data_IF_576402956485
#
_entry.id   IF_576402956485
#
_cell.length_a   1.000
_cell.length_b   1.000
_cell.length_c   1.000
_cell.angle_alpha   90.00
_cell.angle_beta   90.00
_cell.angle_gamma   90.00
#
_symmetry.space_group_name_H-M   'P 1'
#
loop_
_entity.id
_entity.type
_entity.pdbx_description
1 polymer ?
#
# COMPACT_ATOMS: atom_id res chain seq x y z
N UNK A 1 42.58 -15.77 5.31
CA UNK A 1 41.14 -15.21 5.28
C UNK A 1 41.49 -15.30 3.88
N UNK A 2 40.52 -16.57 3.51
CA UNK A 2 40.26 -16.30 1.90
C UNK A 2 39.19 -15.17 1.44
N UNK A 3 39.01 -14.63 0.87
CA UNK A 3 37.77 -13.60 -0.01
C UNK A 3 37.45 -15.01 -0.83
N UNK A 4 36.44 -15.44 -0.10
CA UNK A 4 34.99 -15.86 -1.03
C UNK A 4 34.31 -15.00 -2.20
N UNK A 5 34.96 -15.02 -2.91
CA UNK A 5 34.48 -14.31 -4.49
C UNK A 5 33.74 -15.35 -4.87
N UNK A 6 32.10 -15.18 -4.68
CA UNK A 6 31.04 -15.64 -5.10
C UNK A 6 30.78 -14.94 -6.36
N UNK A 7 31.47 -15.09 -7.58
CA UNK A 7 30.50 -14.93 -8.94
C UNK A 7 29.59 -15.77 -8.75
N UNK A 8 28.76 -15.44 -10.13
CA UNK A 8 27.53 -16.15 -10.24
C UNK A 8 26.11 -15.52 -9.90
N UNK A 9 25.99 -14.01 -10.07
CA UNK A 9 24.55 -13.26 -9.88
C UNK A 9 23.73 -13.91 -11.34
N UNK A 10 22.70 -14.33 -11.12
CA UNK A 10 21.54 -14.83 -12.03
C UNK A 10 21.47 -13.51 -12.72
N UNK A 11 21.64 -13.40 -13.97
CA UNK A 11 22.26 -12.82 -15.20
C UNK A 11 20.77 -11.33 -15.25
N UNK A 12 19.36 -12.28 -15.22
CA UNK A 12 18.44 -11.64 -15.05
C UNK A 12 17.91 -10.93 -13.65
N UNK A 13 18.45 -11.57 -12.44
CA UNK A 13 18.01 -11.36 -11.24
C UNK A 13 17.65 -9.98 -10.80
N UNK A 14 18.21 -8.95 -11.54
CA UNK A 14 17.78 -7.69 -11.00
C UNK A 14 16.71 -6.82 -12.40
N UNK A 15 16.85 -7.19 -13.27
CA UNK A 15 15.34 -7.16 -13.92
C UNK A 15 14.16 -7.66 -13.34
N UNK A 16 14.27 -9.01 -12.75
CA UNK A 16 13.55 -9.79 -11.81
C UNK A 16 12.49 -9.13 -10.23
N UNK A 17 13.93 -8.69 -9.92
CA UNK A 17 13.61 -7.83 -8.53
C UNK A 17 13.05 -6.33 -8.76
N UNK A 18 13.19 -5.76 -9.90
CA UNK A 18 12.53 -4.57 -10.60
C UNK A 18 10.95 -4.85 -10.76
N UNK A 19 11.10 -5.67 -11.93
CA UNK A 19 9.53 -6.23 -12.22
C UNK A 19 8.79 -6.62 -10.76
N UNK A 20 8.96 -7.43 -9.77
CA UNK A 20 8.40 -8.10 -8.86
C UNK A 20 8.19 -6.42 -7.56
N UNK A 21 9.09 -5.76 -7.71
CA UNK A 21 8.75 -4.48 -6.72
C UNK A 21 8.15 -3.37 -7.66
N UNK A 22 7.74 -3.22 -8.75
CA UNK A 22 7.27 -2.24 -9.36
C UNK A 22 6.04 -1.57 -9.34
N UNK A 23 4.65 -2.15 -8.84
CA UNK A 23 4.09 -1.31 -8.27
C UNK A 23 4.32 -1.00 -6.80
N UNK A 24 4.63 -1.52 -5.75
CA UNK A 24 4.79 -0.73 -4.86
C UNK A 24 6.23 0.16 -5.16
N UNK A 25 7.16 0.51 -5.87
CA UNK A 25 8.20 1.25 -6.13
C UNK A 25 7.30 2.73 -6.27
N UNK A 26 6.28 2.39 -7.16
CA UNK A 26 5.57 3.70 -8.10
C UNK A 26 4.98 4.21 -7.20
N UNK A 27 4.19 3.31 -6.48
CA UNK A 27 3.33 3.88 -5.14
C UNK A 27 3.91 4.63 -4.11
N UNK A 28 5.13 3.82 -3.45
CA UNK A 28 5.52 4.64 -2.73
C UNK A 28 6.57 5.79 -2.93
N UNK A 29 6.97 5.43 -3.91
CA UNK A 29 7.37 7.01 -4.73
C UNK A 29 6.23 8.30 -4.73
N UNK A 30 5.54 8.27 -5.03
CA UNK A 30 4.34 8.88 -5.16
C UNK A 30 4.21 9.13 -3.77
N UNK A 31 4.19 8.66 -2.95
CA UNK A 31 4.08 9.18 -1.10
C UNK A 31 5.19 9.46 -0.37
N UNK A 32 6.43 9.74 -1.01
CA UNK A 32 7.46 10.26 -0.72
C UNK A 32 8.53 9.09 -0.04
N UNK A 33 7.48 8.14 0.40
CA UNK A 33 8.02 7.20 1.32
C UNK A 33 9.27 6.14 0.90
N UNK A 34 9.21 5.95 -0.74
CA UNK A 34 10.01 5.19 -1.32
C UNK A 34 11.91 5.34 -0.96
N UNK A 35 12.43 6.32 -1.18
CA UNK A 35 13.63 6.62 -0.53
C UNK A 35 14.05 6.15 0.59
N UNK A 36 13.21 6.00 1.82
CA UNK A 36 13.50 5.41 3.14
C UNK A 36 13.34 4.44 3.40
N UNK A 37 12.87 3.54 1.95
CA UNK A 37 12.63 1.79 2.17
C UNK A 37 13.78 1.54 1.23
N UNK A 38 14.32 1.60 0.08
CA UNK A 38 15.32 1.82 -0.83
C UNK A 38 16.53 2.63 -0.84
N UNK A 39 17.91 1.97 -0.47
CA UNK A 39 18.85 2.52 -0.57
C UNK A 39 19.32 3.39 -1.74
N UNK A 40 19.34 3.20 -3.32
CA UNK A 40 19.69 3.39 -3.76
C UNK A 40 19.34 4.33 -5.02
N UNK A 41 19.19 5.93 -4.02
CA UNK A 41 18.46 6.98 -4.35
C UNK A 41 19.55 7.96 -4.59
N UNK A 42 19.21 8.90 -5.26
CA UNK A 42 19.53 10.01 -5.69
C UNK A 42 19.52 10.99 -4.78
N UNK A 43 20.15 12.05 -5.00
CA UNK A 43 20.15 13.59 -4.07
C UNK A 43 18.46 14.27 -4.37
N UNK A 44 18.15 14.36 -5.91
CA UNK A 44 17.07 15.05 -6.17
C UNK A 44 16.16 14.24 -6.09
N UNK A 45 16.04 12.87 -6.24
CA UNK A 45 15.28 12.10 -5.65
C UNK A 45 14.18 11.44 -4.28
N UNK A 46 15.39 12.26 -3.24
CA UNK A 46 15.37 12.42 -1.58
C UNK A 46 14.83 13.80 -1.52
N UNK A 47 14.76 14.95 -2.60
CA UNK A 47 14.16 16.35 -2.19
C UNK A 47 12.87 15.68 -2.44
N UNK A 48 12.58 15.48 -3.74
CA UNK A 48 11.39 15.61 -4.21
C UNK A 48 10.69 14.75 -3.31
N UNK A 49 10.84 13.44 -3.15
CA UNK A 49 10.43 12.47 -1.84
C UNK A 49 9.93 13.21 -0.58
N UNK A 50 10.68 14.26 0.05
CA UNK A 50 10.67 15.04 0.77
C UNK A 50 9.31 15.70 0.42
N UNK A 51 9.18 16.46 0.16
CA UNK A 51 8.72 17.20 -0.86
C UNK A 51 7.07 16.81 -0.98
N UNK A 52 6.99 15.52 -1.80
CA UNK A 52 5.67 14.46 -2.18
C UNK A 52 5.21 14.28 -0.65
N UNK A 53 6.21 13.81 0.62
CA UNK A 53 6.03 13.32 1.93
C UNK A 53 5.01 14.82 2.71
N UNK A 54 5.65 15.53 2.69
CA UNK A 54 5.11 17.19 3.15
C UNK A 54 4.10 17.08 2.44
N UNK A 55 3.57 17.23 1.12
CA UNK A 55 2.24 17.50 0.39
C UNK A 55 0.93 16.44 0.82
N UNK A 56 1.61 15.27 1.28
CA UNK A 56 0.24 13.77 1.22
C UNK A 56 0.47 13.99 3.06
N UNK A 57 1.17 14.23 3.27
CA UNK A 57 0.47 14.50 5.05
C UNK A 57 0.28 15.92 4.97
N UNK A 58 0.29 17.01 4.85
CA UNK A 58 -0.51 18.36 4.56
C UNK A 58 -2.07 18.06 3.96
N UNK A 59 -2.31 17.12 3.44
CA UNK A 59 -3.59 16.44 2.07
C UNK A 59 -4.67 15.94 3.52
N UNK A 60 -3.56 14.86 3.96
CA UNK A 60 -4.32 13.86 4.99
C UNK A 60 -5.00 14.99 6.21
N UNK A 61 -3.96 16.22 6.64
CA UNK A 61 -4.18 16.59 7.77
C UNK A 61 -5.70 17.57 7.50
N UNK A 62 -5.54 18.04 6.11
CA UNK A 62 -6.36 18.95 5.72
C UNK A 62 -7.84 18.60 5.64
N UNK A 63 -7.98 17.08 5.27
CA UNK A 63 -8.96 16.40 5.53
C UNK A 63 -9.67 16.33 6.75
N UNK A 64 -8.51 15.39 7.61
CA UNK A 64 -9.02 14.97 9.08
C UNK A 64 -9.18 16.61 9.66
N UNK A 65 -8.64 17.68 9.60
CA UNK A 65 -9.01 18.60 11.13
C UNK A 65 -10.69 19.03 10.58
N UNK A 66 -11.13 19.39 9.76
CA UNK A 66 -12.22 19.83 9.62
C UNK A 66 -12.97 18.97 9.74
N UNK A 67 -13.27 17.61 9.76
CA UNK A 67 -14.41 16.57 9.69
C UNK A 67 -14.02 16.24 11.42
N UNK A 68 -12.96 16.37 12.15
CA UNK A 68 -12.96 16.11 13.49
C UNK A 68 -13.75 17.55 14.08
N UNK A 69 -13.53 18.75 13.31
CA UNK A 69 -14.08 19.60 13.98
C UNK A 69 -15.86 19.45 14.25
N UNK A 70 -16.17 19.18 12.48
CA UNK A 70 -17.38 18.69 12.55
C UNK A 70 -17.87 17.88 13.22
N UNK A 71 -17.41 16.88 13.52
CA UNK A 71 -17.66 16.00 14.41
C UNK A 71 -18.21 16.34 15.97
N UNK A 72 -17.54 17.21 16.23
CA UNK A 72 -17.11 17.44 17.77
C UNK A 72 -17.96 18.96 17.77
N UNK A 73 -18.43 19.66 16.96
CA UNK A 73 -19.50 20.71 17.32
C UNK A 73 -20.75 20.15 17.71
N UNK A 74 -21.43 20.96 18.25
CA UNK A 74 -22.45 21.13 19.00
C UNK A 74 -23.82 21.52 17.64
N UNK A 75 -23.38 21.85 16.55
CA UNK A 75 -23.78 22.60 15.79
C UNK A 75 -24.55 21.40 14.65
N UNK A 76 -23.78 20.68 14.79
CA UNK A 76 -24.31 19.13 13.57
C UNK A 76 -25.50 18.40 14.85
N UNK A 77 -26.19 17.52 13.93
CA UNK A 77 -27.09 16.72 14.34
C UNK A 77 -26.69 15.35 14.76
N UNK A 78 -27.00 14.52 15.08
CA UNK A 78 -26.75 13.20 15.47
C UNK A 78 -26.94 12.08 14.15
N UNK A 79 -27.80 12.69 13.30
CA UNK A 79 -27.81 11.53 12.15
C UNK A 79 -26.92 12.44 11.14
N UNK A 80 -26.57 13.42 11.42
CA UNK A 80 -25.27 13.69 10.21
C UNK A 80 -24.05 13.32 10.27
N UNK A 81 -23.92 13.16 12.30
CA UNK A 81 -22.89 12.88 12.49
C UNK A 81 -22.95 11.22 12.33
N UNK A 82 -23.66 10.55 12.22
CA UNK A 82 -23.60 9.09 11.65
C UNK A 82 -23.37 9.21 10.34
N UNK A 83 -23.90 9.89 9.26
CA UNK A 83 -24.08 10.03 7.95
C UNK A 83 -21.86 10.10 7.96
N UNK A 84 -21.44 10.97 8.90
CA UNK A 84 -20.34 10.89 8.45
C UNK A 84 -19.23 9.91 9.66
N UNK A 85 -19.77 8.95 10.17
CA UNK A 85 -18.56 8.17 10.46
C UNK A 85 -17.96 6.96 9.53
N UNK A 86 -18.86 7.12 8.66
CA UNK A 86 -17.97 6.31 7.57
C UNK A 86 -16.84 6.59 6.90
N UNK A 87 -17.01 7.99 6.27
CA UNK A 87 -16.40 9.04 6.03
C UNK A 87 -14.83 9.27 6.85
N UNK A 88 -15.16 9.73 8.05
CA UNK A 88 -14.28 9.89 9.22
C UNK A 88 -13.58 8.86 9.00
N UNK A 89 -14.17 7.47 9.54
CA UNK A 89 -13.35 6.49 10.05
C UNK A 89 -12.43 6.06 8.49
N UNK A 90 -13.20 6.07 7.24
CA UNK A 90 -11.78 5.78 5.94
C UNK A 90 -10.45 6.51 6.44
N UNK A 91 -10.73 8.43 6.88
CA UNK A 91 -9.95 9.24 6.87
C UNK A 91 -8.73 8.74 8.00
N UNK A 92 -9.04 8.53 8.77
CA UNK A 92 -8.79 8.15 10.31
C UNK A 92 -7.46 6.72 10.14
N UNK A 93 -8.60 5.70 9.33
CA UNK A 93 -7.70 4.68 9.14
C UNK A 93 -6.48 4.27 8.19
N UNK A 94 -6.65 5.33 6.68
CA UNK A 94 -6.31 5.55 5.97
C UNK A 94 -4.94 6.35 6.54
N UNK A 95 -4.93 7.50 7.39
CA UNK A 95 -3.77 7.97 7.87
C UNK A 95 -2.90 7.16 9.09
N UNK A 96 -3.78 6.07 9.34
CA UNK A 96 -2.59 5.41 10.77
C UNK A 96 -2.24 4.78 9.50
N UNK A 97 -2.76 4.07 8.54
CA UNK A 97 -2.39 3.28 8.07
C UNK A 97 -0.31 4.37 6.82
N UNK A 98 -1.03 5.05 7.21
CA UNK A 98 0.40 6.12 6.79
C UNK A 98 1.25 6.07 7.53
N UNK A 99 1.22 6.68 8.96
CA UNK A 99 2.01 6.28 9.91
C UNK A 99 2.71 5.22 10.23
N UNK A 100 1.72 3.91 9.70
CA UNK A 100 2.65 2.61 9.88
C UNK A 100 3.38 2.28 8.86
N UNK A 101 3.27 2.78 7.56
CA UNK A 101 3.92 2.70 6.80
C UNK A 101 5.43 3.63 6.90
N UNK A 102 5.45 4.73 7.62
CA UNK A 102 6.49 5.53 8.28
C UNK A 102 7.55 4.95 9.48
N UNK A 103 6.34 3.80 10.04
CA UNK A 103 6.91 3.55 11.53
C UNK A 103 8.08 2.16 11.15
N UNK A 104 7.16 1.50 10.23
CA UNK A 104 7.78 0.10 9.97
C UNK A 104 8.65 0.42 8.81
N UNK A 105 8.99 1.17 8.83
CA UNK A 105 9.80 1.40 7.12
C UNK A 105 11.31 0.66 6.98
N UNK A 106 12.08 0.48 8.32
CA UNK A 106 12.96 -0.10 8.53
C UNK A 106 12.76 -1.51 8.39
N UNK A 107 11.61 -2.58 8.69
CA UNK A 107 11.08 -3.46 9.21
C UNK A 107 10.63 -4.13 7.08
N UNK A 108 9.96 -3.01 6.55
CA UNK A 108 9.17 -2.85 5.00
C UNK A 108 11.32 -3.39 4.32
N UNK A 109 11.97 -2.16 4.00
CA UNK A 109 13.37 -2.18 4.00
C UNK A 109 14.10 -3.94 4.16
N UNK A 110 13.48 -3.88 5.19
CA UNK A 110 14.48 -5.44 5.78
C UNK A 110 13.92 -6.62 4.95
N UNK A 111 12.60 -6.71 4.34
CA UNK A 111 11.68 -7.66 4.04
C UNK A 111 12.44 -7.52 2.50
N UNK A 112 12.37 -6.24 1.91
CA UNK A 112 12.12 -5.93 0.31
C UNK A 112 13.97 -6.53 0.22
N UNK A 113 15.27 -6.23 1.10
CA UNK A 113 16.71 -6.70 0.92
C UNK A 113 16.87 -7.98 1.04
N UNK A 114 15.60 -9.17 2.14
CA UNK A 114 15.42 -10.32 1.93
C UNK A 114 15.07 -10.74 0.63
N UNK A 115 13.59 -10.54 0.03
CA UNK A 115 13.42 -10.79 -1.25
C UNK A 115 14.33 -10.24 -2.40
N UNK A 116 15.14 -9.77 -2.57
CA UNK A 116 16.02 -9.06 -3.53
C UNK A 116 17.14 -10.13 -3.47
N UNK A 117 17.31 -10.67 -2.57
CA UNK A 117 18.55 -11.66 -1.71
C UNK A 117 17.76 -13.10 -2.44
N UNK A 118 16.64 -13.39 -2.27
CA UNK A 118 16.44 -14.47 -2.43
C UNK A 118 15.89 -14.87 -4.30
N UNK A 119 16.07 -13.30 -4.63
CA UNK A 119 15.61 -13.93 -6.49
C UNK A 119 17.14 -13.85 -6.93
N UNK A 120 18.12 -13.25 -6.32
CA UNK A 120 19.49 -13.25 -6.64
C UNK A 120 20.50 -14.88 -6.12
N UNK A 121 19.78 -15.33 -5.41
CA UNK A 121 19.86 -16.55 -4.62
C UNK A 121 19.80 -18.04 -5.76
N UNK A 122 18.23 -17.79 -6.47
CA UNK A 122 17.58 -18.40 -7.54
C UNK A 122 18.55 -18.48 -9.01
N UNK A 123 19.16 -19.88 -9.05
CA UNK A 123 20.23 -20.37 -9.77
C UNK A 123 19.21 -20.95 -11.03
N UNK A 124 18.64 -21.77 -10.03
CA UNK A 124 17.62 -22.97 -11.15
C UNK A 124 16.87 -22.59 -11.87
N UNK A 125 16.16 -22.98 -13.38
CA UNK A 125 15.21 -22.33 -13.94
C UNK A 125 13.58 -22.32 -13.42
N UNK A 126 13.67 -23.58 -12.89
CA UNK A 126 12.19 -24.18 -12.63
C UNK A 126 12.05 -22.94 -11.28
N UNK A 127 12.77 -23.05 -10.58
CA UNK A 127 12.36 -22.78 -9.25
C UNK A 127 12.42 -20.86 -9.84
N UNK A 128 13.22 -20.08 -10.85
CA UNK A 128 13.04 -19.13 -10.94
C UNK A 128 11.07 -18.61 -12.27
N UNK A 129 11.18 -19.71 -12.56
CA UNK A 129 9.76 -19.76 -13.02
C UNK A 129 8.34 -19.76 -11.89
N UNK A 130 8.93 -20.66 -10.96
CA UNK A 130 7.83 -20.52 -9.54
C UNK A 130 8.14 -18.99 -9.36
N UNK A 131 8.71 -18.46 -9.18
CA UNK A 131 8.61 -17.00 -8.27
C UNK A 131 8.15 -16.06 -9.54
N UNK A 132 8.63 -16.22 -10.92
CA UNK A 132 8.15 -14.93 -11.35
C UNK A 132 6.59 -15.67 -11.90
N UNK A 133 5.99 -16.72 -11.90
CA UNK A 133 4.70 -16.97 -11.68
C UNK A 133 3.90 -16.83 -10.32
N UNK A 134 4.84 -16.36 -9.03
CA UNK A 134 3.77 -15.81 -8.02
C UNK A 134 3.97 -14.02 -8.13
N UNK A 135 4.82 -14.09 -8.43
CA UNK A 135 5.26 -12.17 -9.10
C UNK A 135 4.02 -12.16 -9.38
N UNK A 136 3.79 -12.97 -11.11
CA UNK A 136 2.48 -12.17 -11.99
C UNK A 136 0.99 -12.64 -10.93
N UNK A 137 0.89 -13.04 -9.89
CA UNK A 137 -0.44 -12.94 -9.02
C UNK A 137 -0.20 -11.72 -8.35
N UNK A 138 1.18 -11.83 -7.63
CA UNK A 138 1.04 -9.72 -6.87
C UNK A 138 0.44 -9.14 -7.62
N UNK A 139 1.09 -8.58 -9.07
CA UNK A 139 0.52 -7.97 -10.21
C UNK A 139 -0.69 -7.88 -10.41
N UNK A 140 -1.52 -8.82 -10.54
CA UNK A 140 -2.65 -9.06 -10.69
C UNK A 140 -3.69 -8.72 -9.60
N UNK A 141 -2.99 -9.15 -8.56
CA UNK A 141 -4.27 -8.50 -7.01
C UNK A 141 -3.46 -6.87 -6.80
N UNK A 142 -2.45 -6.51 -6.89
CA UNK A 142 -2.12 -5.34 -7.01
C UNK A 142 -2.94 -4.34 -7.79
N UNK A 143 -3.10 -4.87 -9.14
CA UNK A 143 -3.96 -4.12 -10.01
C UNK A 143 -5.10 -4.05 -9.88
N UNK A 144 -6.09 -4.86 -9.09
CA UNK A 144 -6.85 -5.05 -8.94
C UNK A 144 -7.65 -4.43 -7.68
N UNK A 145 -6.50 -4.15 -6.55
CA UNK A 145 -6.60 -3.35 -5.77
C UNK A 145 -6.42 -1.87 -5.81
N UNK A 146 -5.57 -1.65 -6.86
CA UNK A 146 -5.65 -0.23 -7.51
C UNK A 146 -6.97 0.14 -8.13
N UNK A 147 -7.41 -0.53 -9.14
CA UNK A 147 -8.52 -0.52 -9.66
C UNK A 147 -9.93 -0.33 -8.92
N UNK A 148 -9.93 -1.13 -8.05
CA UNK A 148 -11.15 -1.01 -7.00
C UNK A 148 -11.12 0.21 -5.83
N UNK A 149 -10.05 0.70 -5.67
CA UNK A 149 -9.87 1.91 -5.16
C UNK A 149 -9.69 3.41 -5.83
N UNK A 150 -9.67 3.12 -6.99
CA UNK A 150 -9.77 4.16 -7.25
C UNK A 150 -11.06 4.44 -8.19
N UNK A 151 -12.03 3.23 -8.39
CA UNK A 151 -13.36 3.27 -9.11
C UNK A 151 -14.28 3.50 -7.91
N UNK A 152 -13.94 2.85 -6.23
CA UNK A 152 -14.56 2.88 -5.61
C UNK A 152 -14.81 4.79 -4.90
N UNK A 153 -13.30 5.22 -5.04
CA UNK A 153 -13.06 6.08 -4.50
C UNK A 153 -13.47 7.68 -5.43
N UNK A 154 -13.28 7.11 -6.58
CA UNK A 154 -14.06 8.38 -7.65
C UNK A 154 -15.24 8.25 -7.68
N UNK A 155 -15.99 7.59 -7.69
CA UNK A 155 -17.73 7.42 -7.34
C UNK A 155 -17.95 7.70 -6.45
N UNK A 156 -17.44 7.58 -5.18
CA UNK A 156 -18.01 8.83 -4.32
C UNK A 156 -18.00 10.35 -4.17
N UNK A 157 -16.19 10.54 -4.44
CA UNK A 157 -16.49 12.04 -5.13
C UNK A 157 -17.27 12.77 -6.22
N UNK A 158 -17.49 11.49 -7.11
CA UNK A 158 -18.62 12.29 -7.92
C UNK A 158 -20.39 11.87 -7.45
N UNK A 159 -20.58 10.86 -6.56
CA UNK A 159 -21.64 10.45 -6.47
C UNK A 159 -22.36 11.66 -5.55
N UNK A 160 -21.63 11.65 -4.34
CA UNK A 160 -21.74 12.21 -3.02
C UNK A 160 -22.13 13.85 -3.73
N UNK A 161 -21.18 14.32 -3.84
CA UNK A 161 -22.12 16.08 -3.96
C UNK A 161 -23.23 15.57 -4.45
N UNK A 162 -23.68 14.70 -5.67
CA UNK A 162 -24.88 15.08 -6.52
C UNK A 162 -25.85 14.43 -5.41
N UNK A 163 -25.80 13.42 -4.68
CA UNK A 163 -26.68 13.16 -3.65
C UNK A 163 -26.79 14.16 -2.00
N UNK A 164 -26.12 14.33 -1.83
CA UNK A 164 -25.47 15.99 -0.67
C UNK A 164 -26.57 17.57 -1.80
N UNK A 165 -27.91 17.50 -1.38
CA UNK A 165 -29.03 17.94 -1.81
C UNK A 165 -28.32 19.46 -1.90
N UNK A 166 -28.46 20.25 -2.36
CA UNK A 166 -28.10 21.45 -2.71
C UNK A 166 -29.50 22.32 -1.69
N UNK A 167 -28.86 22.07 -0.49
CA UNK A 167 -29.81 23.41 0.87
C UNK A 167 -30.08 24.60 0.42
N UNK A 168 -31.03 25.25 0.50
CA UNK A 168 -31.04 26.51 0.13
C UNK A 168 -30.59 27.56 1.85
N UNK A 169 -29.37 28.29 1.92
CA UNK A 169 -29.24 28.86 3.10
C UNK A 169 -30.34 29.41 3.39
N UNK A 170 -30.36 30.01 5.04
CA UNK A 170 -31.49 31.16 5.30
C UNK A 170 -31.32 32.21 4.37
N UNK A 171 -30.18 32.34 3.61
CA UNK A 171 -29.73 33.76 2.76
C UNK A 171 -30.08 33.03 1.21
N UNK A 172 -30.76 32.38 1.14
CA UNK A 172 -32.02 31.85 0.27
C UNK A 172 -30.54 31.45 -1.23
N UNK A 173 -29.17 31.32 -0.77
CA UNK A 173 -28.55 30.87 -1.69
C UNK A 173 -27.95 28.62 -2.09
N UNK A 174 -28.09 29.10 -3.18
CA UNK A 174 -27.45 27.55 -3.36
C UNK A 174 -26.31 26.72 -2.92
N UNK A 175 -25.89 26.12 -1.64
CA UNK A 175 -25.15 25.42 -1.09
C UNK A 175 -24.00 24.91 -2.21
N UNK A 176 -22.98 24.86 -2.48
CA UNK A 176 -22.32 23.97 -3.62
C UNK A 176 -21.76 22.76 -2.79
N UNK A 177 -22.12 21.40 -3.37
CA UNK A 177 -22.06 20.37 -2.97
C UNK A 177 -20.59 19.87 -3.03
N UNK A 178 -19.80 19.75 -1.63
CA UNK A 178 -18.80 19.37 -1.55
C UNK A 178 -18.71 17.32 -0.81
N UNK A 179 -17.74 17.08 -1.30
CA UNK A 179 -17.38 15.53 -1.22
C UNK A 179 -17.54 15.04 0.53
N UNK A 180 -17.11 16.11 1.53
CA UNK A 180 -16.79 15.71 2.56
C UNK A 180 -16.97 17.15 3.01
N UNK A 181 -17.90 17.19 4.30
CA UNK A 181 -18.68 18.46 5.33
C UNK A 181 -17.65 18.72 6.44
N UNK A 182 -17.85 19.61 6.98
CA UNK A 182 -17.15 20.42 7.77
C UNK A 182 -16.27 21.55 7.32
N UNK A 183 -16.17 21.51 6.01
CA UNK A 183 -15.55 22.62 5.51
C UNK A 183 -15.98 24.33 5.51
N UNK A 184 -17.45 24.09 5.82
CA UNK A 184 -18.06 25.22 5.51
C UNK A 184 -18.40 26.09 6.91
N UNK A 185 -17.77 25.52 8.29
CA UNK A 185 -17.74 25.94 9.32
C UNK A 185 -16.26 26.66 9.34
N UNK A 186 -15.25 26.60 8.54
CA UNK A 186 -13.90 27.52 8.06
C UNK A 186 -13.85 27.87 7.17
N UNK A 187 -14.47 27.52 5.76
CA UNK A 187 -14.26 28.86 4.77
C UNK A 187 -15.55 29.18 4.47
N UNK A 188 -15.75 30.27 4.05
CA UNK A 188 -16.84 30.78 3.53
C UNK A 188 -17.47 30.28 2.21
N UNK A 189 -18.18 28.83 1.83
CA UNK A 189 -18.35 28.26 0.75
C UNK A 189 -19.18 29.43 -0.17
N UNK A 190 -19.89 30.51 -0.31
CA UNK A 190 -19.98 31.14 -0.92
C UNK A 190 -19.22 32.32 -1.52
N UNK A 191 -18.12 32.88 -1.33
CA UNK A 191 -16.72 33.03 -2.18
C UNK A 191 -16.31 32.06 -2.91
N UNK A 192 -16.79 32.19 -4.36
CA UNK A 192 -16.56 30.87 -5.32
C UNK A 192 -14.94 30.65 -5.28
N UNK A 193 -13.61 31.80 -5.06
CA UNK A 193 -12.46 30.76 -5.11
C UNK A 193 -12.34 30.26 -3.59
N UNK A 194 -12.65 30.52 -3.04
CA UNK A 194 -12.80 29.51 -1.56
C UNK A 194 -13.53 27.94 -1.65
N UNK A 195 -14.43 28.19 -2.26
CA UNK A 195 -15.37 26.62 -3.37
C UNK A 195 -14.11 25.92 -3.62
N UNK A 196 -13.51 26.50 -4.99
CA UNK A 196 -12.78 25.67 -5.71
C UNK A 196 -11.69 25.30 -5.38
N UNK A 197 -11.06 26.07 -4.36
CA UNK A 197 -9.75 25.46 -3.63
C UNK A 197 -10.28 24.01 -2.69
N UNK A 198 -11.35 24.50 -2.27
CA UNK A 198 -11.10 23.34 -0.89
C UNK A 198 -11.93 22.26 -2.11
N UNK A 199 -12.34 22.77 -2.72
CA UNK A 199 -13.28 20.84 -3.76
C UNK A 199 -11.55 20.65 -4.58
N UNK A 200 -10.74 21.06 -4.99
CA UNK A 200 -9.74 20.70 -5.32
C UNK A 200 -8.60 20.16 -4.51
N UNK A 201 -8.55 20.75 -3.35
CA UNK A 201 -7.86 20.35 -1.93
C UNK A 201 -8.73 18.83 -1.39
N UNK A 202 -9.47 18.84 -1.60
CA UNK A 202 -10.85 17.86 -0.79
C UNK A 202 -9.87 16.31 -2.18
N UNK A 203 -10.17 16.67 -3.39
CA UNK A 203 -9.90 15.51 -4.66
C UNK A 203 -8.51 15.37 -4.38
N UNK A 204 -7.51 16.11 -4.59
CA UNK A 204 -6.04 16.02 -4.35
C UNK A 204 -5.82 14.65 -2.79
N UNK A 205 -6.57 15.26 -1.85
CA UNK A 205 -6.10 14.77 -0.63
C UNK A 205 -7.26 13.11 -0.88
N UNK A 206 -8.43 13.33 -1.22
CA UNK A 206 -8.76 11.83 -1.40
C UNK A 206 -8.10 10.77 -2.43
N UNK A 207 -7.07 11.13 -3.64
CA UNK A 207 -5.98 10.53 -4.28
C UNK A 207 -4.95 9.98 -3.64
N UNK A 208 -4.76 10.87 -2.05
CA UNK A 208 -3.52 10.36 -1.47
C UNK A 208 -4.41 8.92 -0.33
N UNK A 209 -5.16 9.59 -0.13
CA UNK A 209 -6.20 8.05 0.40
C UNK A 209 -5.84 6.93 -0.09
N UNK A 210 -6.56 7.06 -1.63
CA UNK A 210 -6.15 6.10 -2.54
C UNK A 210 -4.59 4.81 -2.64
N UNK A 211 -3.93 6.38 -2.68
CA UNK A 211 -2.80 5.84 -2.73
C UNK A 211 -1.91 5.18 -1.44
N UNK A 212 -2.44 5.34 -0.13
CA UNK A 212 -2.19 5.05 1.05
C UNK A 212 -2.59 4.10 0.90
N UNK A 213 -3.94 3.74 1.02
CA UNK A 213 -4.33 2.28 1.19
C UNK A 213 -3.65 1.27 -0.01
N UNK A 214 -3.60 1.47 -0.99
CA UNK A 214 -2.80 0.52 -2.33
C UNK A 214 -1.57 0.62 -1.96
N UNK A 215 -1.00 0.68 -1.53
CA UNK A 215 0.37 0.82 -0.67
C UNK A 215 0.47 -0.49 -0.23
N UNK A 216 -0.41 -0.17 1.11
CA UNK A 216 -0.18 -1.69 2.34
C UNK A 216 -0.72 -2.64 1.14
N UNK A 217 -2.00 -2.48 0.58
CA UNK A 217 -2.33 -4.12 -0.18
C UNK A 217 -1.61 -4.41 -1.19
N UNK A 218 -0.76 -3.62 -2.27
CA UNK A 218 0.18 -3.83 -3.19
C UNK A 218 1.17 -4.32 -1.98
N UNK A 219 1.92 -4.10 -1.08
CA UNK A 219 3.03 -4.36 0.36
C UNK A 219 2.79 -5.80 0.79
N UNK A 220 1.37 -6.06 0.92
CA UNK A 220 0.79 -7.41 1.20
C UNK A 220 1.02 -8.33 0.13
N UNK A 221 0.30 -8.24 -0.47
CA UNK A 221 0.26 -8.85 -2.31
C UNK A 221 1.85 -9.28 -2.71
N UNK A 222 2.56 -8.19 -2.33
CA UNK A 222 4.12 -9.14 -3.36
C UNK A 222 4.62 -9.93 -1.91
N UNK A 223 4.54 -9.40 -0.84
CA UNK A 223 5.10 -10.21 0.44
C UNK A 223 4.80 -11.72 0.72
N UNK A 224 3.19 -12.29 0.82
CA UNK A 224 2.59 -13.21 0.55
C UNK A 224 2.80 -13.79 -0.36
N UNK A 225 2.60 -13.08 -2.07
CA UNK A 225 3.47 -13.81 -2.95
C UNK A 225 4.58 -14.31 -3.37
N UNK A 226 5.66 -13.76 -2.28
CA UNK A 226 7.13 -14.29 -2.51
C UNK A 226 7.03 -15.07 -1.68
N UNK A 227 6.55 -15.01 -0.18
CA UNK A 227 6.54 -16.15 0.75
C UNK A 227 6.22 -17.82 -0.30
N UNK A 228 4.92 -17.52 -0.77
CA UNK A 228 4.10 -18.60 -1.18
C UNK A 228 5.16 -19.05 -2.58
N UNK A 229 5.90 -18.61 -3.26
CA UNK A 229 7.24 -18.73 -4.31
C UNK A 229 8.04 -19.37 -3.36
N UNK A 230 8.29 -18.93 -2.46
CA UNK A 230 9.27 -19.88 -1.43
C UNK A 230 9.45 -20.87 -1.00
N UNK A 231 7.77 -20.93 -0.47
CA UNK A 231 7.51 -22.82 -0.07
C UNK A 231 6.82 -23.92 -1.30
N UNK A 232 6.60 -23.19 -2.20
CA UNK A 232 6.45 -23.93 -3.44
C UNK A 232 7.61 -24.50 -4.38
N UNK A 233 8.79 -23.69 -3.79
CA UNK A 233 10.12 -23.93 -4.23
C UNK A 233 11.03 -25.12 -3.15
N UNK A 234 10.58 -24.73 -1.80
CA UNK A 234 11.14 -25.98 -0.57
C UNK A 234 10.23 -27.18 -0.74
N UNK A 235 8.67 -27.30 -1.32
CA UNK A 235 8.13 -28.75 -1.76
C UNK A 235 8.59 -28.83 -2.73
N UNK A 236 9.20 -28.75 -3.61
CA UNK A 236 9.77 -29.33 -4.62
C UNK A 236 10.81 -29.66 -4.51
N UNK A 237 11.83 -29.21 -3.66
CA UNK A 237 13.51 -29.69 -3.43
C UNK A 237 13.04 -30.94 -2.19
N UNK A 238 11.69 -31.11 -1.23
CA UNK A 238 11.85 -32.06 -0.43
C UNK A 238 11.42 -32.96 -1.46
N UNK A 239 10.56 -32.73 -2.50
CA UNK A 239 10.11 -33.66 -3.36
C UNK A 239 10.62 -34.51 -4.07
N UNK A 240 11.82 -33.67 -5.52
CA UNK A 240 12.81 -34.40 -5.59
C UNK A 240 13.95 -35.12 -4.93
N UNK A 241 14.13 -34.67 -3.32
CA UNK A 241 15.29 -35.33 -2.65
C UNK A 241 14.38 -36.82 -2.54
N UNK A 242 12.59 -36.59 -2.15
CA UNK A 242 12.12 -38.03 -1.46
C UNK A 242 12.32 -38.98 -2.92
N UNK A 243 11.75 -38.16 -4.21
CA UNK A 243 12.37 -39.33 -5.41
C UNK A 243 13.26 -39.92 -5.62
N UNK A 244 14.77 -39.00 -5.57
CA UNK A 244 16.15 -38.95 -5.51
C UNK A 244 16.89 -40.70 -4.42
N UNK A 245 16.03 -40.47 -3.30
CA UNK A 245 16.19 -41.22 -2.23
C UNK A 245 15.49 -42.42 -2.24
N UNK A 246 15.77 -43.73 -2.66
CA UNK A 246 15.40 -44.80 -2.49
C UNK A 246 16.01 -45.49 -0.92
N UNK A 247 15.96 -45.02 0.10
CA UNK A 247 16.38 -45.73 1.31
C UNK A 247 14.92 -45.25 2.35
N UNK A 248 14.25 -45.69 2.67
CA UNK A 248 12.98 -46.05 3.53
C UNK A 248 13.21 -45.08 4.84
N UNK A 249 14.94 -45.26 5.62
CA UNK A 249 15.66 -44.63 6.67
C UNK A 249 15.70 -43.20 6.76
N UNK A 250 15.56 -42.28 5.45
CA UNK A 250 15.84 -40.94 5.24
C UNK A 250 14.59 -40.28 5.62
N UNK A 251 13.54 -40.60 4.66
CA UNK A 251 12.32 -40.25 4.65
C UNK A 251 11.17 -40.64 5.94
N UNK A 252 11.95 -41.34 6.73
CA UNK A 252 11.60 -40.97 8.17
C UNK A 252 12.32 -40.23 8.69
N UNK A 253 13.82 -39.48 8.70
CA UNK A 253 13.71 -38.52 9.68
C UNK A 253 13.70 -37.14 8.68
N UNK A 254 13.46 -37.30 7.45
CA UNK A 254 12.88 -36.02 6.83
C UNK A 254 11.65 -35.24 7.34
N UNK A 255 10.52 -36.50 7.43
CA UNK A 255 8.90 -36.35 7.99
C UNK A 255 9.16 -35.95 9.78
N UNK A 256 10.14 -36.13 10.47
CA UNK A 256 10.08 -35.44 11.79
C UNK A 256 11.07 -34.37 11.85
N UNK A 257 12.05 -34.19 10.65
CA UNK A 257 12.41 -32.54 10.49
C UNK A 257 11.09 -31.31 10.02
N UNK A 258 10.34 -31.73 8.87
CA UNK A 258 9.38 -31.04 8.49
C UNK A 258 8.14 -30.97 9.71
N UNK A 259 7.72 -32.09 10.70
CA UNK A 259 6.98 -31.68 11.28
C UNK A 259 7.56 -30.87 12.69
N UNK A 260 8.77 -30.97 13.14
CA UNK A 260 9.33 -30.07 14.24
C UNK A 260 9.39 -28.36 13.73
N UNK A 261 9.44 -28.50 12.49
CA UNK A 261 9.69 -27.67 11.79
C UNK A 261 8.02 -26.57 11.65
N UNK A 262 6.93 -27.53 11.23
CA UNK A 262 5.67 -26.86 11.53
C UNK A 262 5.48 -26.41 13.02
N UNK A 263 5.74 -27.39 13.77
CA UNK A 263 5.15 -27.10 15.33
C UNK A 263 5.72 -25.88 15.75
N UNK A 264 7.07 -25.27 15.16
CA UNK A 264 7.79 -24.08 15.81
C UNK A 264 7.10 -23.73 15.49
N UNK A 265 6.22 -23.18 13.99
CA UNK A 265 6.32 -22.06 13.70
C UNK A 265 4.59 -21.38 13.65
N UNK A 266 4.30 -22.18 14.65
CA UNK A 266 2.68 -22.30 15.32
C UNK A 266 2.83 -21.53 16.91
#
# INVERSE_FOLDING_TARGET
MAKLNIPWSNVNSEKDIINALIWNQWILRILGIWPLVYSNTTTIEKILATISFALCWSALSFLLIPMVIFTVSERTTVNDKIKMLGPLSYVLISTLKFFFLIIHRKSIRQCINVLSTDWRAVHQQDYRKIMIKNAAKSHVLSKFCIMFMYCGGLCFHTVMPFLTHTTIDEQNVTVKPIPYPGFDIIFDMHFTPAYVFVFCAQWFSGIVLFNVTSAVCCLAAMFVAHACGQIEIVMDRVESFIKGTQSSRMKQRMAIIVRHHIQSLR
#
